data_IF_972633028329
#
_entry.id   IF_972633028329
#
_cell.length_a   1.000
_cell.length_b   1.000
_cell.length_c   1.000
_cell.angle_alpha   90.00
_cell.angle_beta   90.00
_cell.angle_gamma   90.00
#
_symmetry.space_group_name_H-M   'P 1'
#
loop_
_entity.id
_entity.type
_entity.pdbx_description
1 polymer ?
#
# COMPACT_ATOMS: atom_id res chain seq x y z
N UNK A 1 -18.02 1.66 1.49
CA UNK A 1 -17.85 0.96 0.12
C UNK A 1 -16.68 0.39 0.47
N UNK A 2 -16.76 -0.75 0.44
CA UNK A 2 -15.32 -1.90 -0.07
C UNK A 2 -14.74 -2.45 -1.30
N UNK A 3 -13.73 -2.21 -1.73
CA UNK A 3 -13.61 -2.32 -3.14
C UNK A 3 -12.21 -4.02 -2.94
N UNK A 4 -12.04 -4.32 -4.02
CA UNK A 4 -11.21 -5.33 -4.21
C UNK A 4 -11.21 -5.88 -5.92
N UNK A 5 -9.84 -5.36 -5.90
CA UNK A 5 -9.17 -5.19 -7.66
C UNK A 5 -7.76 -6.05 -7.59
N UNK A 6 -7.74 -5.79 -9.00
CA UNK A 6 -6.13 -6.72 -9.82
C UNK A 6 -4.98 -6.54 -9.03
N UNK A 7 -4.25 -7.07 -9.68
CA UNK A 7 -2.48 -7.08 -9.30
C UNK A 7 -1.74 -6.12 -9.62
N UNK A 8 -2.22 -5.04 -11.06
CA UNK A 8 -1.49 -4.49 -11.32
C UNK A 8 -0.99 -3.27 -10.48
N UNK A 9 0.65 -2.54 -9.93
CA UNK A 9 0.55 -1.99 -9.10
C UNK A 9 0.05 -0.17 -9.93
N UNK A 10 0.16 -0.35 -11.07
CA UNK A 10 0.17 1.20 -11.68
C UNK A 10 -1.11 1.49 -11.66
N UNK A 11 -2.39 0.32 -11.52
CA UNK A 11 -4.01 0.40 -12.16
C UNK A 11 -4.59 0.81 -10.18
N UNK A 12 -4.03 -0.02 -9.35
CA UNK A 12 -3.81 0.23 -7.87
C UNK A 12 -3.39 1.86 -7.52
N UNK A 13 -2.49 2.05 -7.87
CA UNK A 13 -2.18 3.29 -7.46
C UNK A 13 -3.13 4.44 -8.77
N UNK A 14 -3.58 4.33 -9.79
CA UNK A 14 -4.56 4.88 -10.46
C UNK A 14 -5.97 5.21 -9.64
N UNK A 15 -6.34 3.58 -9.09
CA UNK A 15 -7.38 3.94 -8.24
C UNK A 15 -7.39 4.38 -7.41
N UNK A 16 -6.69 3.98 -6.38
CA UNK A 16 -6.64 4.95 -4.98
C UNK A 16 -6.45 6.54 -5.53
N UNK A 17 -5.70 7.09 -6.23
CA UNK A 17 -6.03 8.67 -7.05
C UNK A 17 -7.31 8.71 -7.42
N UNK A 18 -8.22 7.83 -8.04
CA UNK A 18 -9.43 8.14 -8.54
C UNK A 18 -10.35 8.14 -7.42
N UNK A 19 -10.20 7.42 -6.15
CA UNK A 19 -11.00 7.57 -4.87
C UNK A 19 -10.68 8.45 -4.47
N UNK A 20 -9.30 9.14 -4.23
CA UNK A 20 -9.26 10.62 -3.91
C UNK A 20 -9.86 11.64 -4.78
N UNK A 21 -9.33 12.02 -5.90
CA UNK A 21 -9.65 13.31 -6.48
C UNK A 21 -11.16 13.11 -7.08
N UNK A 22 -12.04 12.06 -7.55
CA UNK A 22 -12.98 12.13 -8.13
C UNK A 22 -14.35 11.18 -7.54
N UNK A 23 -14.01 10.48 -6.14
CA UNK A 23 -15.18 9.85 -5.12
C UNK A 23 -15.22 10.71 -4.30
N UNK A 24 -16.30 10.87 -3.74
CA UNK A 24 -17.50 11.47 -2.53
C UNK A 24 -17.71 10.56 -1.39
N UNK A 25 -17.66 9.60 -1.38
CA UNK A 25 -18.21 8.54 -0.67
C UNK A 25 -16.98 7.57 0.25
N UNK A 26 -17.09 7.28 0.99
CA UNK A 26 -16.31 6.38 2.27
C UNK A 26 -15.99 5.50 1.65
N UNK A 27 -14.10 5.11 1.12
CA UNK A 27 -14.23 3.82 0.43
C UNK A 27 -13.00 3.19 1.17
N UNK A 28 -13.12 1.91 1.59
CA UNK A 28 -12.25 0.73 1.91
C UNK A 28 -11.18 0.28 0.70
N UNK A 29 -10.19 -0.20 0.37
CA UNK A 29 -9.63 -1.04 -0.63
C UNK A 29 -9.04 -1.77 -0.07
N UNK A 30 -8.74 -2.93 -0.35
CA UNK A 30 -7.87 -4.36 -0.40
C UNK A 30 -7.64 -4.49 -1.46
N UNK A 31 -6.09 -4.58 -1.77
CA UNK A 31 -5.36 -5.04 -3.01
C UNK A 31 -4.40 -5.89 -3.08
N UNK A 32 -3.69 -6.73 -3.74
CA UNK A 32 -2.55 -7.07 -3.69
C UNK A 32 -1.71 -6.56 -5.32
N UNK A 33 -0.47 -6.19 -5.11
CA UNK A 33 0.58 -6.30 -6.15
C UNK A 33 1.46 -7.38 -6.79
N UNK A 34 1.43 -7.15 -8.04
CA UNK A 34 2.71 -8.38 -8.45
C UNK A 34 3.91 -7.54 -7.99
N UNK A 35 5.10 -8.15 -8.32
CA UNK A 35 6.74 -7.91 -7.69
C UNK A 35 6.76 -6.32 -8.32
N UNK A 36 6.97 -5.80 -7.32
CA UNK A 36 7.12 -3.44 -7.46
C UNK A 36 7.62 -3.25 -6.15
N UNK A 37 8.23 -2.27 -6.58
CA UNK A 37 8.70 -1.02 -5.86
C UNK A 37 7.60 -0.05 -5.77
N UNK A 38 6.80 0.95 -4.37
CA UNK A 38 6.31 1.92 -4.47
C UNK A 38 6.68 2.76 -3.97
N UNK A 39 7.33 3.86 -5.34
CA UNK A 39 7.71 5.14 -3.90
C UNK A 39 7.08 6.13 -3.80
N UNK A 40 7.41 6.58 -2.76
CA UNK A 40 6.80 7.89 -1.83
C UNK A 40 6.95 9.34 -3.14
N UNK A 41 6.16 9.91 -3.48
CA UNK A 41 5.82 11.22 -3.97
C UNK A 41 7.31 12.19 -3.63
N UNK A 42 7.83 12.40 -3.22
CA UNK A 42 9.12 13.05 -3.27
C UNK A 42 10.54 12.13 -2.65
N UNK A 43 10.77 11.39 -3.01
CA UNK A 43 11.43 10.07 -2.89
C UNK A 43 12.66 10.51 -4.52
N UNK A 44 14.05 10.34 -4.44
CA UNK A 44 14.48 10.36 -5.38
C UNK A 44 14.98 8.71 -5.59
N UNK A 45 14.54 8.07 -7.00
CA UNK A 45 14.85 6.67 -7.44
C UNK A 45 15.79 6.44 -7.47
N UNK A 46 17.19 6.05 -7.62
CA UNK A 46 18.32 6.30 -7.51
C UNK A 46 18.64 5.98 -5.77
N UNK A 47 18.26 6.90 -5.02
CA UNK A 47 18.28 6.76 -3.86
C UNK A 47 17.80 5.26 -2.81
N UNK A 48 16.97 5.17 -3.46
CA UNK A 48 15.84 4.24 -3.05
C UNK A 48 16.13 2.99 -3.15
N UNK A 49 16.12 2.55 -4.47
CA UNK A 49 16.40 1.27 -5.14
C UNK A 49 17.38 1.14 -5.84
N UNK A 50 17.73 -0.31 -5.85
CA UNK A 50 18.36 -0.89 -7.13
C UNK A 50 17.41 -0.94 -8.23
N UNK A 51 17.95 -0.19 -9.21
CA UNK A 51 17.47 -0.11 -10.64
C UNK A 51 17.65 -1.63 -11.52
N UNK A 52 19.17 -1.91 -10.92
CA UNK A 52 19.35 -2.92 -12.04
C UNK A 52 18.70 -4.38 -11.76
N UNK A 53 18.54 -4.20 -10.37
CA UNK A 53 18.12 -5.35 -9.60
C UNK A 53 16.85 -5.66 -9.92
N UNK A 54 15.87 -4.23 -9.88
CA UNK A 54 14.47 -4.28 -10.34
C UNK A 54 14.58 -4.90 -11.74
N UNK A 55 15.02 -4.26 -13.28
CA UNK A 55 15.13 -4.68 -14.21
C UNK A 55 15.03 -5.91 -14.21
N UNK A 56 16.57 -6.67 -13.95
CA UNK A 56 16.49 -7.99 -14.21
C UNK A 56 15.84 -8.97 -13.37
N UNK A 57 15.00 -8.55 -12.27
CA UNK A 57 13.37 -9.68 -11.73
C UNK A 57 12.17 -8.87 -11.94
N UNK A 58 11.97 -8.21 -12.87
CA UNK A 58 10.84 -7.75 -13.65
C UNK A 58 9.90 -6.87 -12.49
N UNK A 59 10.47 -6.39 -11.59
CA UNK A 59 10.05 -5.74 -10.85
C UNK A 59 9.50 -4.31 -11.09
N UNK A 60 8.58 -3.83 -11.17
CA UNK A 60 7.59 -2.56 -11.44
C UNK A 60 7.86 -1.60 -10.93
N UNK A 61 8.20 -0.60 -11.43
CA UNK A 61 8.76 0.97 -10.15
C UNK A 61 7.69 1.96 -10.48
N UNK A 62 6.76 1.66 -8.93
CA UNK A 62 5.82 3.33 -9.46
C UNK A 62 5.59 4.03 -8.57
N UNK A 63 5.40 5.59 -8.70
CA UNK A 63 4.87 6.24 -7.75
C UNK A 63 3.74 6.52 -6.91
N UNK A 64 3.29 6.44 -5.71
CA UNK A 64 2.26 6.96 -5.55
C UNK A 64 1.89 8.20 -4.86
N UNK A 65 0.85 8.72 -4.50
CA UNK A 65 0.35 10.18 -4.22
C UNK A 65 1.05 10.74 -2.94
N UNK A 66 1.42 9.72 -2.02
CA UNK A 66 1.71 10.02 -0.80
C UNK A 66 3.52 10.03 -0.46
N UNK A 67 3.70 10.75 0.19
CA UNK A 67 4.63 10.87 0.91
C UNK A 67 5.08 9.41 1.63
N UNK A 68 6.40 9.74 2.33
CA UNK A 68 6.65 8.80 2.96
C UNK A 68 8.11 7.68 2.04
N UNK A 69 8.80 7.04 2.55
CA UNK A 69 9.77 5.48 2.39
C UNK A 69 8.93 4.79 1.13
N UNK A 70 9.76 4.18 0.19
CA UNK A 70 9.79 3.28 -0.64
C UNK A 70 9.35 1.87 0.28
N UNK A 71 8.06 0.97 -0.65
CA UNK A 71 7.78 0.22 0.24
C UNK A 71 7.92 -1.28 -1.63
N UNK A 72 8.39 -2.11 -1.13
CA UNK A 72 8.33 -3.49 -1.82
C UNK A 72 6.94 -4.12 -1.73
N UNK A 73 6.02 -4.48 -2.55
CA UNK A 73 5.39 -5.54 -3.05
C UNK A 73 5.13 -6.54 -4.01
N UNK A 74 4.58 -7.33 -3.18
CA UNK A 74 4.55 -9.16 -4.29
C UNK A 74 2.87 -9.48 -3.95
N UNK A 75 3.02 -10.81 -4.57
CA UNK A 75 1.50 -11.40 -4.31
C UNK A 75 1.68 -11.72 -2.66
N UNK A 76 2.63 -11.64 -2.10
CA UNK A 76 2.81 -11.95 -0.48
C UNK A 76 2.28 -10.97 0.29
N UNK A 77 2.43 -9.80 -0.19
CA UNK A 77 2.00 -8.69 0.74
C UNK A 77 0.69 -8.05 0.25
N UNK A 78 -0.27 -7.73 1.35
CA UNK A 78 -1.70 -7.35 1.31
C UNK A 78 -1.18 -5.75 1.45
N UNK A 79 -2.17 -4.88 0.78
CA UNK A 79 -2.48 -3.56 0.55
C UNK A 79 -4.06 -3.72 0.98
N UNK A 80 -4.11 -2.26 1.93
CA UNK A 80 -5.15 -1.32 2.32
C UNK A 80 -5.06 -0.26 2.64
N UNK A 81 -6.43 0.48 1.77
CA UNK A 81 -6.46 1.57 2.30
C UNK A 81 -7.62 2.74 2.58
N UNK A 82 -8.01 3.68 2.83
CA UNK A 82 -9.40 4.17 3.38
C UNK A 82 -9.05 5.68 2.76
N UNK A 83 -10.11 5.55 2.04
CA UNK A 83 -10.20 7.11 1.85
C UNK A 83 -11.80 7.78 2.08
N UNK A 84 -11.45 8.60 2.98
CA UNK A 84 -12.71 9.88 3.01
C UNK A 84 -12.26 11.20 3.15
N UNK A 85 -13.90 11.78 3.29
CA UNK A 85 -13.89 13.19 3.47
C UNK A 85 -13.46 13.64 4.89
N UNK A 86 -12.53 14.82 4.63
CA UNK A 86 -12.11 15.19 5.62
C UNK A 86 -12.54 15.98 7.21
N UNK A 87 -13.59 16.63 7.12
CA UNK A 87 -14.68 16.84 7.45
C UNK A 87 -15.95 16.37 8.57
N UNK A 88 -15.73 14.90 8.04
CA UNK A 88 -16.46 14.14 8.18
C UNK A 88 -17.34 12.81 7.79
N UNK A 89 -16.34 11.93 8.35
CA UNK A 89 -16.72 10.62 7.85
C UNK A 89 -17.35 9.79 9.19
N UNK A 90 -18.53 9.51 8.93
CA UNK A 90 -19.70 9.24 9.69
C UNK A 90 -19.28 7.20 9.74
N UNK A 91 -18.25 6.64 9.18
CA UNK A 91 -17.94 5.23 8.97
C UNK A 91 -16.72 5.32 9.19
N UNK A 92 -15.30 6.23 8.95
CA UNK A 92 -13.86 5.76 9.04
C UNK A 92 -12.97 6.63 10.57
N UNK A 93 -12.83 5.98 11.26
CA UNK A 93 -12.50 6.27 12.25
C UNK A 93 -11.02 7.17 12.16
N UNK A 94 -11.06 8.41 13.16
CA UNK A 94 -9.51 9.33 12.32
C UNK A 94 -8.25 8.43 12.53
N UNK A 95 -8.69 7.54 13.45
CA UNK A 95 -7.51 6.88 13.94
C UNK A 95 -7.34 5.52 12.84
N UNK A 96 -6.92 5.56 11.91
CA UNK A 96 -7.08 4.38 10.61
C UNK A 96 -6.36 3.03 11.00
N UNK A 97 -5.54 3.10 12.24
CA UNK A 97 -5.13 2.57 12.86
C UNK A 97 -5.30 1.60 13.28
N UNK A 98 -6.42 1.89 14.48
CA UNK A 98 -7.08 0.87 15.36
C UNK A 98 -7.71 -0.04 14.79
N UNK A 99 -8.32 -0.02 13.85
CA UNK A 99 -9.37 -1.20 13.39
C UNK A 99 -7.87 -2.11 12.63
N UNK A 100 -7.40 -1.72 11.97
CA UNK A 100 -6.40 -2.76 11.45
C UNK A 100 -5.30 -3.38 12.64
N UNK A 101 -4.78 -2.59 13.62
CA UNK A 101 -4.75 -3.23 14.60
C UNK A 101 -5.67 -4.29 15.30
N UNK A 102 -6.69 -3.92 15.59
CA UNK A 102 -7.69 -4.58 16.37
C UNK A 102 -7.85 -6.00 15.67
N UNK A 103 -8.41 -5.66 14.57
CA UNK A 103 -8.45 -7.13 13.39
C UNK A 103 -6.91 -7.82 12.82
N UNK A 104 -5.94 -7.30 13.17
CA UNK A 104 -4.68 -8.41 13.71
C UNK A 104 -4.49 -9.01 14.85
N UNK A 105 -5.07 -8.18 15.55
CA UNK A 105 -5.12 -9.33 17.13
C UNK A 105 -6.16 -9.78 16.98
N UNK A 106 -7.61 -10.06 16.50
CA UNK A 106 -8.63 -10.88 16.59
C UNK A 106 -7.60 -11.92 15.57
N UNK A 107 -6.98 -12.06 14.20
CA UNK A 107 -6.32 -12.88 14.22
C UNK A 107 -4.99 -13.55 14.72
N UNK A 108 -4.79 -13.17 15.96
CA UNK A 108 -3.41 -13.86 16.84
C UNK A 108 -2.15 -12.89 16.60
N UNK A 109 -2.51 -11.58 15.33
CA UNK A 109 -0.77 -10.85 15.91
C UNK A 109 -1.06 -9.57 16.60
N UNK A 110 0.10 -10.12 17.65
CA UNK A 110 0.60 -8.89 18.75
C UNK A 110 0.52 -7.88 17.77
N UNK A 111 -0.21 -7.37 16.91
CA UNK A 111 0.16 -6.37 16.39
C UNK A 111 0.06 -4.81 17.10
N UNK A 112 1.38 -3.89 17.31
CA UNK A 112 1.45 -2.22 18.27
C UNK A 112 1.49 -1.52 17.34
N UNK A 113 1.32 -0.05 16.91
CA UNK A 113 1.26 0.85 16.44
C UNK A 113 2.61 1.25 16.77
N UNK A 114 3.47 1.64 16.23
CA UNK A 114 5.16 2.29 16.14
C UNK A 114 4.86 4.16 16.22
N UNK A 115 6.36 4.31 16.49
CA UNK A 115 6.08 6.01 16.88
C UNK A 115 5.76 6.67 15.19
N UNK A 116 5.55 6.19 13.91
CA UNK A 116 5.86 6.57 12.59
C UNK A 116 4.91 6.17 11.79
N UNK A 117 3.46 5.30 12.89
CA UNK A 117 2.68 5.03 12.48
C UNK A 117 2.79 3.12 11.90
N UNK A 118 3.87 3.12 11.49
CA UNK A 118 4.29 1.23 11.36
C UNK A 118 3.50 0.54 12.24
N UNK A 119 3.02 -0.72 11.68
CA UNK A 119 3.04 -1.47 12.80
C UNK A 119 4.25 -2.91 12.95
N UNK A 120 4.49 -2.58 13.94
CA UNK A 120 5.23 -4.07 14.70
C UNK A 120 4.36 -5.31 15.44
N UNK A 121 5.02 -6.32 15.40
CA UNK A 121 4.77 -7.39 15.91
C UNK A 121 6.45 -8.44 16.35
N UNK A 122 5.96 -9.06 17.39
CA UNK A 122 7.88 -9.39 17.93
C UNK A 122 8.61 -7.79 17.88
N UNK A 123 8.85 -6.69 17.84
CA UNK A 123 9.51 -6.21 17.81
C UNK A 123 10.04 -5.64 16.68
N UNK A 124 9.46 -6.64 15.18
CA UNK A 124 9.60 -6.38 13.85
C UNK A 124 8.48 -5.83 12.88
N UNK A 125 8.52 -4.87 11.71
CA UNK A 125 7.74 -4.13 11.31
C UNK A 125 6.89 -4.97 10.31
N UNK A 126 5.94 -5.14 10.30
CA UNK A 126 4.85 -6.00 9.38
C UNK A 126 3.89 -5.32 8.72
N UNK A 127 3.84 -3.94 8.64
CA UNK A 127 3.39 -3.32 7.99
C UNK A 127 3.94 -1.30 7.82
N UNK A 128 4.24 -0.99 6.74
CA UNK A 128 4.52 0.11 6.39
C UNK A 128 3.14 1.36 6.19
N UNK A 129 3.32 2.66 6.40
CA UNK A 129 1.73 3.59 6.21
C UNK A 129 2.62 4.58 5.72
N UNK A 130 1.20 5.74 4.89
CA UNK A 130 1.33 6.75 4.42
C UNK A 130 -0.01 7.24 4.37
N UNK A 131 -0.07 8.44 4.37
CA UNK A 131 -1.32 9.50 4.04
C UNK A 131 -1.00 10.47 3.20
N UNK A 132 -1.74 10.81 2.81
CA UNK A 132 -1.79 12.18 1.41
C UNK A 132 -3.43 12.60 2.02
N UNK A 133 -3.08 13.83 2.08
CA UNK A 133 -4.26 14.70 2.62
C UNK A 133 -4.58 15.99 1.57
N UNK A 134 -5.73 16.16 0.82
CA UNK A 134 -5.86 17.17 -0.46
C UNK A 134 -6.88 18.49 1.16
N UNK A 135 -7.64 18.97 0.01
CA UNK A 135 -8.41 20.22 0.73
C UNK A 135 -9.95 19.32 1.32
N UNK A 136 -10.22 18.76 0.79
CA UNK A 136 -11.31 17.78 1.32
C UNK A 136 -11.60 16.14 1.67
N UNK A 137 -10.32 15.51 0.76
CA UNK A 137 -10.36 14.55 1.30
C UNK A 137 -9.14 13.85 2.06
N UNK A 138 -8.91 12.67 2.63
CA UNK A 138 -8.00 12.24 2.97
C UNK A 138 -7.81 10.57 2.40
N UNK A 139 -6.44 9.98 1.97
CA UNK A 139 -5.88 9.26 1.80
C UNK A 139 -4.91 8.61 3.29
N UNK A 140 -5.53 7.05 3.79
CA UNK A 140 -4.41 6.71 4.56
C UNK A 140 -4.64 5.08 4.26
N UNK A 141 -2.99 4.67 3.90
CA UNK A 141 -2.70 3.45 3.68
C UNK A 141 -1.51 2.42 3.79
N UNK A 142 -1.42 1.28 4.01
CA UNK A 142 -0.80 0.87 4.58
C UNK A 142 -0.31 -0.61 3.67
N UNK A 143 0.51 -1.65 4.15
CA UNK A 143 0.65 -2.55 3.94
C UNK A 143 0.79 -3.63 4.79
N UNK A 144 0.40 -5.02 4.63
CA UNK A 144 0.92 -5.81 5.55
C UNK A 144 1.74 -7.04 4.85
N UNK A 145 2.81 -6.92 5.65
CA UNK A 145 3.68 -8.68 5.21
C UNK A 145 3.12 -9.47 5.35
N UNK A 146 2.83 -10.54 4.26
CA UNK A 146 2.40 -12.06 5.21
C UNK A 146 3.11 -13.02 5.00
N UNK A 147 3.60 -13.18 3.71
CA UNK A 147 4.30 -14.13 2.75
C UNK A 147 5.12 -13.14 1.81
N UNK A 148 5.56 -12.27 1.97
CA UNK A 148 6.38 -11.71 1.25
C UNK A 148 8.05 -11.92 1.16
N UNK A 149 8.03 -12.15 -0.02
CA UNK A 149 9.89 -12.30 -0.12
C UNK A 149 10.68 -11.40 0.50
N UNK A 150 10.93 -11.33 1.44
CA UNK A 150 11.76 -10.36 2.29
C UNK A 150 13.28 -10.27 1.73
N UNK A 151 13.94 -11.42 0.83
CA UNK A 151 14.85 -11.27 0.49
C UNK A 151 15.05 -10.60 -0.63
N UNK A 152 14.03 -10.12 -1.74
CA UNK A 152 13.16 -9.36 -3.14
C UNK A 152 13.31 -8.17 -2.70
N UNK A 153 12.40 -7.83 -1.11
CA UNK A 153 11.86 -6.81 -0.70
C UNK A 153 13.59 -6.02 -0.55
N UNK A 154 14.47 -6.90 0.66
CA UNK A 154 15.83 -6.30 0.70
C UNK A 154 16.69 -5.75 -0.28
N UNK A 155 17.00 -6.62 -1.31
CA UNK A 155 17.90 -6.77 -2.69
C UNK A 155 17.05 -4.92 -3.55
N UNK A 156 15.32 -5.18 -3.96
CA UNK A 156 14.86 -3.80 -4.50
C UNK A 156 14.82 -2.97 -3.53
N UNK A 157 15.10 -2.85 -2.61
CA UNK A 157 15.24 -1.16 -1.96
C UNK A 157 16.81 -1.12 -1.70
N UNK A 158 17.56 -1.34 -2.12
CA UNK A 158 19.15 -1.13 -1.83
C UNK A 158 19.74 0.10 -2.61
N UNK A 159 18.96 1.04 -2.80
CA UNK A 159 19.53 2.40 -3.35
C UNK A 159 20.57 2.93 -2.99
N UNK A 160 21.53 3.86 -3.73
CA UNK A 160 22.94 4.97 -3.74
C UNK A 160 22.31 5.83 -2.62
N UNK A 161 22.25 6.22 -1.01
CA UNK A 161 21.92 7.37 -0.94
C UNK A 161 22.39 8.34 -0.63
N UNK A 162 23.64 8.02 -1.50
CA UNK A 162 24.69 9.55 -1.92
C UNK A 162 24.09 10.12 -3.16
N UNK A 163 22.89 9.51 -3.83
CA UNK A 163 22.20 10.05 -4.95
C UNK A 163 20.64 10.84 -4.17
N UNK A 164 21.06 10.93 -3.27
CA UNK A 164 19.28 11.20 -2.73
C UNK A 164 18.92 13.33 -3.04
N UNK A 165 20.11 13.65 -3.16
CA UNK A 165 19.80 15.62 -2.80
C UNK A 165 18.93 15.87 -2.26
N UNK A 166 17.65 16.41 -2.24
CA UNK A 166 16.66 16.62 -1.52
C UNK A 166 15.33 15.76 -1.25
N UNK A 167 15.59 14.73 -2.03
CA UNK A 167 14.61 14.13 -1.91
C UNK A 167 14.41 13.43 -0.10
N UNK A 168 13.28 12.79 -0.10
CA UNK A 168 12.90 11.99 1.34
C UNK A 168 13.56 10.34 1.53
N UNK A 169 13.93 10.12 2.83
CA UNK A 169 14.50 8.98 2.83
C UNK A 169 13.58 8.11 2.78
N UNK A 170 13.91 6.97 2.71
CA UNK A 170 13.59 5.60 3.51
C UNK A 170 14.28 5.31 4.51
N UNK A 171 13.40 4.75 5.78
CA UNK A 171 14.12 4.61 7.24
C UNK A 171 14.04 2.97 6.93
N UNK A 172 15.31 2.60 7.16
CA UNK A 172 15.61 1.04 7.26
C UNK A 172 14.80 0.71 8.33
N UNK A 173 14.04 -0.53 8.54
CA UNK A 173 13.40 -1.41 9.52
C UNK A 173 13.72 -2.60 9.90
N UNK A 174 14.01 -3.51 10.49
CA UNK A 174 13.98 -5.13 11.10
C UNK A 174 12.32 -5.18 10.32
N UNK A 175 12.04 -6.00 9.52
CA UNK A 175 10.36 -6.55 8.74
C UNK A 175 10.13 -8.10 9.53
N UNK A 176 9.48 -8.26 9.21
CA UNK A 176 8.61 -10.05 9.16
C UNK A 176 7.67 -10.38 8.85
N UNK A 177 7.70 -11.44 8.00
CA UNK A 177 6.23 -12.01 7.75
C UNK A 177 5.31 -12.33 9.14
N UNK A 178 3.76 -12.05 8.67
CA UNK A 178 2.61 -12.02 9.85
C UNK A 178 2.36 -13.77 9.66
N UNK A 179 2.70 -14.60 8.31
CA UNK A 179 2.57 -16.31 8.74
C UNK A 179 3.49 -16.30 8.98
N UNK A 180 5.27 -16.19 9.43
CA UNK A 180 6.23 -16.67 10.36
C UNK A 180 5.78 -16.59 11.93
N UNK A 181 5.31 -15.26 11.98
CA UNK A 181 4.69 -14.81 13.36
C UNK A 181 3.34 -15.82 13.83
N UNK A 182 2.98 -16.45 13.35
CA UNK A 182 1.92 -16.98 13.51
C UNK A 182 1.91 -18.34 13.10
N UNK A 183 3.37 -18.91 13.18
CA UNK A 183 3.46 -20.23 12.86
C UNK A 183 2.49 -20.84 11.72
N UNK A 184 2.09 -20.19 10.67
CA UNK A 184 0.74 -20.70 9.93
C UNK A 184 1.31 -20.90 8.58
N UNK A 185 0.85 -21.93 7.79
CA UNK A 185 1.15 -22.25 6.39
C UNK A 185 -0.29 -21.86 5.41
N UNK A 186 -1.01 -20.56 6.27
CA UNK A 186 -2.30 -20.06 5.61
C UNK A 186 -1.56 -19.56 4.29
N UNK A 187 -2.35 -19.45 2.99
CA UNK A 187 -1.88 -18.62 2.07
C UNK A 187 -2.26 -17.00 2.13
N UNK A 188 -1.69 -16.29 1.60
CA UNK A 188 -1.73 -14.85 1.87
C UNK A 188 -3.37 -14.63 1.01
N UNK A 189 -4.06 -15.05 0.13
CA UNK A 189 -5.30 -15.27 -0.03
C UNK A 189 -6.25 -15.35 0.77
N UNK A 190 -6.36 -16.71 1.72
CA UNK A 190 -6.76 -16.95 2.66
C UNK A 190 -6.45 -15.85 3.90
N UNK A 191 -5.83 -15.22 4.02
CA UNK A 191 -5.53 -14.61 4.89
C UNK A 191 -6.01 -13.22 5.01
N UNK A 192 -5.87 -12.87 3.10
CA UNK A 192 -6.72 -11.70 2.55
C UNK A 192 -8.42 -11.34 2.83
N UNK A 193 -8.66 -12.75 2.50
CA UNK A 193 -10.24 -12.88 2.62
C UNK A 193 -10.47 -12.94 4.18
N UNK A 194 -10.06 -13.31 5.29
CA UNK A 194 -10.27 -13.56 6.82
C UNK A 194 -10.33 -12.26 7.01
N UNK A 195 -9.22 -11.38 6.79
CA UNK A 195 -8.73 -9.44 7.02
C UNK A 195 -9.66 -8.96 6.22
N UNK A 196 -10.25 -8.98 5.08
CA UNK A 196 -11.41 -8.81 4.18
C UNK A 196 -12.67 -9.02 4.86
N UNK A 197 -13.16 -10.14 5.68
CA UNK A 197 -14.71 -10.54 6.53
C UNK A 197 -14.39 -10.02 7.29
N UNK A 198 -13.26 -9.68 8.38
CA UNK A 198 -13.45 -8.94 9.22
C UNK A 198 -13.63 -7.78 9.15
N UNK A 199 -12.71 -6.99 8.15
CA UNK A 199 -13.31 -5.62 8.00
C UNK A 199 -14.29 -4.58 7.37
N UNK A 200 -15.10 -5.81 6.63
CA UNK A 200 -16.66 -6.05 5.74
C UNK A 200 -17.58 -5.51 7.03
N UNK A 201 -17.02 -6.91 8.50
CA UNK A 201 -17.63 -6.85 9.75
C UNK A 201 -17.79 -5.46 10.54
N UNK A 202 -16.43 -5.24 11.08
CA UNK A 202 -15.90 -3.92 11.58
C UNK A 202 -16.89 -2.89 11.24
N UNK A 203 -17.25 -2.78 10.48
CA UNK A 203 -17.86 -1.22 9.17
C UNK A 203 -19.17 -1.51 9.04
N UNK A 204 -19.43 -2.63 9.36
CA UNK A 204 -21.19 -3.09 9.29
C UNK A 204 -21.47 -2.96 7.45
N UNK A 205 -20.60 -3.77 6.90
CA UNK A 205 -20.74 -3.60 5.37
C UNK A 205 -21.08 -5.36 4.58
N UNK A 206 -22.03 -5.14 3.75
CA UNK A 206 -22.78 -6.45 3.32
C UNK A 206 -21.62 -7.37 2.73
N UNK A 207 -20.82 -6.74 1.75
CA UNK A 207 -19.79 -7.01 1.13
C UNK A 207 -18.91 -6.23 0.14
N UNK A 208 -18.13 -6.46 -1.09
CA UNK A 208 -17.33 -5.71 -1.53
C UNK A 208 -18.36 -4.98 -2.85
N UNK A 209 -17.94 -3.98 -2.93
CA UNK A 209 -18.69 -3.38 -4.12
C UNK A 209 -18.01 -3.66 -5.66
N UNK A 210 -18.68 -3.83 -6.78
CA UNK A 210 -17.67 -3.60 -8.33
C UNK A 210 -17.64 -2.07 -8.49
N UNK A 211 -16.67 -1.80 -8.93
CA UNK A 211 -16.00 -0.97 -9.88
C UNK A 211 -17.37 -1.00 -11.31
N UNK A 212 -17.76 0.21 -11.17
CA UNK A 212 -18.77 0.32 -12.62
C UNK A 212 -17.49 0.77 -13.42
N UNK A 213 -18.19 0.45 -14.82
CA UNK A 213 -17.81 0.66 -15.92
C UNK A 213 -17.30 1.86 -16.32
N UNK A 214 -18.08 2.83 -16.20
CA UNK A 214 -17.78 4.75 -16.04
C UNK A 214 -16.44 4.48 -15.33
N UNK A 215 -16.27 4.45 -14.33
CA UNK A 215 -14.77 4.52 -13.30
C UNK A 215 -14.22 3.76 -13.79
N UNK A 216 -14.60 2.11 -14.33
CA UNK A 216 -13.31 1.24 -14.68
C UNK A 216 -12.37 2.23 -16.15
N UNK A 217 -13.30 3.01 -17.07
CA UNK A 217 -12.73 3.73 -18.01
C UNK A 217 -12.10 5.02 -17.53
N UNK A 218 -12.36 5.61 -16.75
CA UNK A 218 -11.70 6.60 -15.86
C UNK A 218 -10.80 6.42 -15.24
N UNK A 219 -10.41 5.31 -14.09
CA UNK A 219 -9.41 4.56 -13.56
C UNK A 219 -8.40 4.29 -14.78
N UNK A 220 -8.62 3.69 -15.75
CA UNK A 220 -7.79 3.55 -17.24
C UNK A 220 -7.02 4.43 -17.89
N UNK A 221 -7.69 5.70 -17.50
CA UNK A 221 -7.13 6.85 -18.12
C UNK A 221 -5.97 7.36 -17.08
N UNK A 222 -6.30 7.76 -16.04
CA UNK A 222 -5.41 7.98 -14.94
C UNK A 222 -4.31 7.44 -15.09
N UNK A 223 -4.33 5.66 -14.97
CA UNK A 223 -3.61 4.80 -15.64
C UNK A 223 -2.53 5.10 -16.46
N UNK A 224 -2.96 5.39 -18.15
CA UNK A 224 -2.50 5.91 -19.28
C UNK A 224 -1.54 7.24 -18.50
N UNK A 225 -2.19 8.34 -17.94
CA UNK A 225 -1.25 9.28 -17.53
C UNK A 225 0.11 9.30 -16.86
N UNK A 226 -0.30 8.01 -15.72
CA UNK A 226 0.81 7.42 -14.70
C UNK A 226 2.24 6.80 -15.72
N UNK A 227 1.70 6.02 -16.92
CA UNK A 227 2.53 5.47 -17.12
C UNK A 227 3.24 6.38 -18.30
N UNK A 228 3.03 7.22 -18.58
CA UNK A 228 3.40 8.58 -19.40
C UNK A 228 4.42 8.89 -18.89
N UNK A 229 4.36 9.40 -17.73
CA UNK A 229 4.80 10.11 -16.39
C UNK A 229 6.33 9.07 -15.91
N UNK A 230 6.07 8.14 -15.99
CA UNK A 230 6.92 6.92 -14.87
C UNK A 230 7.94 7.09 -16.47
N UNK A 231 7.28 6.84 -17.81
CA UNK A 231 8.38 6.44 -19.28
C UNK A 231 9.49 7.82 -19.07
N UNK A 232 9.05 9.17 -18.95
CA UNK A 232 9.43 10.47 -18.63
C UNK A 232 10.39 10.53 -17.66
N UNK A 233 9.91 10.29 -16.60
CA UNK A 233 11.22 9.98 -15.53
C UNK A 233 11.81 9.26 -15.94
N UNK A 234 11.88 8.14 -16.17
CA UNK A 234 13.01 7.20 -16.61
C UNK A 234 13.81 7.27 -18.26
N UNK A 235 13.44 8.59 -18.85
CA UNK A 235 14.31 9.05 -19.55
C UNK A 235 15.07 10.27 -20.09
N UNK A 236 14.75 10.91 -18.33
CA UNK A 236 14.83 12.09 -18.32
C UNK A 236 16.43 12.04 -16.84
N UNK A 237 16.72 10.56 -16.33
CA UNK A 237 18.26 10.55 -16.16
C UNK A 237 18.82 9.78 -16.33
#
# INVERSE_FOLDING_TARGET
MCIRDRHSPVRNCALEEYMVTERHDDVLLLYRNTPSVILGRNQTVAAEIDGDFCRAHGIEVVRRLSGGGAVYHDLGNINYAFVSNKEASPVLDRDFLRPVVTLLQVLGVEATAGKRKELLAGGRKISGTASHVTRNRQLFHGTLLHRTDLHMLEQALRGDRTARGKGVASVPSPVANIAELLHSDETTEAFLERFGALLLQYYGLSGYSPISPNETERIAQIERIRRMKQQADNHGE
#
